data_IF_207073670931
#
_entry.id   IF_207073670931
#
_cell.length_a   1.000
_cell.length_b   1.000
_cell.length_c   1.000
_cell.angle_alpha   90.00
_cell.angle_beta   90.00
_cell.angle_gamma   90.00
#
_symmetry.space_group_name_H-M   'P 1'
#
loop_
_entity.id
_entity.type
_entity.pdbx_description
1 polymer ?
#
# COMPACT_ATOMS: atom_id res chain seq x y z
N UNK A 1 -4.89 -1.50 -32.66
CA UNK A 1 -3.93 -1.43 -31.49
C UNK A 1 -4.21 -2.25 -31.15
N UNK A 2 -2.95 -3.63 -30.69
CA UNK A 2 -3.17 -4.53 -29.79
C UNK A 2 -3.25 -4.70 -28.65
N UNK A 3 -4.19 -4.62 -28.13
CA UNK A 3 -4.21 -4.57 -26.52
C UNK A 3 -2.99 -5.14 -26.05
N UNK A 4 -2.42 -4.57 -25.23
CA UNK A 4 -1.09 -4.92 -24.32
C UNK A 4 -1.27 -5.03 -22.86
N UNK A 5 -0.54 -5.82 -21.84
CA UNK A 5 -0.64 -6.30 -20.67
C UNK A 5 0.37 -6.06 -19.95
N UNK A 6 1.13 -5.64 -19.37
CA UNK A 6 2.11 -5.74 -18.22
C UNK A 6 2.08 -6.60 -16.78
N UNK A 7 2.34 -7.55 -16.96
CA UNK A 7 2.51 -8.16 -15.65
C UNK A 7 3.66 -7.85 -15.01
N UNK A 8 3.76 -7.91 -13.59
CA UNK A 8 4.72 -7.32 -12.85
C UNK A 8 4.15 -8.43 -11.72
N UNK A 9 5.46 -9.47 -11.16
CA UNK A 9 5.30 -10.55 -10.28
C UNK A 9 6.27 -11.17 -10.04
N UNK A 10 7.27 -11.02 -8.89
CA UNK A 10 8.11 -11.74 -8.53
C UNK A 10 8.25 -13.29 -8.43
N UNK A 11 7.25 -14.45 -8.10
CA UNK A 11 7.30 -15.70 -8.16
C UNK A 11 6.88 -15.90 -9.67
N UNK A 12 7.36 -16.69 -10.41
CA UNK A 12 7.40 -17.42 -11.66
C UNK A 12 6.41 -18.15 -11.90
N UNK A 13 5.44 -19.11 -10.43
CA UNK A 13 4.67 -19.88 -10.77
C UNK A 13 3.21 -19.02 -10.72
N UNK A 14 2.89 -17.81 -10.33
CA UNK A 14 2.42 -16.87 -10.36
C UNK A 14 2.05 -15.73 -11.48
N UNK A 15 3.30 -15.87 -12.17
CA UNK A 15 3.57 -14.86 -12.90
C UNK A 15 3.52 -15.82 -14.23
N UNK A 16 3.31 -17.27 -14.08
CA UNK A 16 2.91 -18.11 -15.68
C UNK A 16 1.24 -18.10 -15.27
N UNK A 17 0.98 -18.50 -13.83
CA UNK A 17 -0.71 -18.75 -13.78
C UNK A 17 -1.21 -17.23 -14.30
N UNK A 18 -0.83 -16.06 -14.30
CA UNK A 18 -1.12 -14.96 -15.09
C UNK A 18 -1.19 -15.08 -16.14
N UNK A 19 -0.15 -15.16 -16.85
CA UNK A 19 0.51 -15.32 -18.20
C UNK A 19 -1.20 -16.17 -19.16
N UNK A 20 -0.94 -17.61 -18.35
CA UNK A 20 -1.85 -18.81 -18.58
C UNK A 20 -3.19 -17.89 -18.71
N UNK A 21 -3.82 -17.46 -17.65
CA UNK A 21 -5.08 -17.23 -17.41
C UNK A 21 -5.38 -16.07 -18.20
N UNK A 22 -4.25 -15.08 -18.81
CA UNK A 22 -4.76 -13.58 -19.82
C UNK A 22 -4.73 -14.98 -21.38
N UNK A 23 -4.22 -15.92 -21.70
CA UNK A 23 -4.12 -16.15 -22.97
C UNK A 23 -4.87 -17.22 -23.18
N UNK A 24 -6.17 -17.71 -21.97
CA UNK A 24 -6.97 -18.90 -21.92
C UNK A 24 -8.08 -17.76 -21.79
N UNK A 25 -8.03 -16.50 -21.49
CA UNK A 25 -9.59 -15.82 -21.47
C UNK A 25 -10.08 -15.36 -22.93
N UNK A 26 -11.30 -15.87 -23.28
CA UNK A 26 -12.02 -14.62 -24.30
C UNK A 26 -11.96 -13.56 -24.64
N UNK A 27 -11.32 -12.54 -23.38
CA UNK A 27 -11.17 -11.09 -24.44
C UNK A 27 -10.54 -10.93 -25.09
N UNK A 28 -10.11 -11.53 -26.19
CA UNK A 28 -9.33 -11.16 -27.44
C UNK A 28 -7.98 -11.42 -27.26
N UNK A 29 -6.95 -11.26 -28.42
CA UNK A 29 -5.44 -10.91 -28.79
C UNK A 29 -5.14 -10.07 -28.27
N UNK A 30 -4.47 -10.47 -27.57
CA UNK A 30 -3.67 -9.36 -26.18
C UNK A 30 -1.92 -10.05 -26.33
N UNK A 31 -0.70 -8.59 -26.27
CA UNK A 31 0.25 -8.97 -26.07
C UNK A 31 0.45 -8.45 -24.71
N UNK A 32 1.39 -10.09 -24.49
CA UNK A 32 1.49 -9.92 -22.85
C UNK A 32 3.16 -9.78 -23.06
N UNK A 33 3.56 -8.83 -21.95
CA UNK A 33 4.81 -8.50 -21.14
C UNK A 33 4.50 -8.86 -19.94
N UNK A 34 6.64 -9.14 -19.50
CA UNK A 34 5.80 -9.70 -18.09
C UNK A 34 7.80 -9.10 -17.66
N UNK A 35 7.70 -8.78 -15.83
CA UNK A 35 8.32 -8.32 -15.24
C UNK A 35 8.83 -9.02 -14.28
N UNK A 36 9.46 -9.37 -13.50
CA UNK A 36 10.26 -10.09 -12.69
C UNK A 36 10.41 -9.26 -11.28
N UNK A 37 9.91 -7.96 -11.18
CA UNK A 37 10.21 -6.68 -10.67
C UNK A 37 9.92 -5.60 -10.42
N UNK A 38 9.68 -4.87 -9.94
CA UNK A 38 9.24 -3.00 -10.06
C UNK A 38 10.26 -2.62 -10.48
N UNK A 39 11.82 -2.78 -10.61
CA UNK A 39 12.68 -2.12 -11.22
C UNK A 39 12.92 -2.56 -12.89
N UNK A 40 12.39 -3.60 -12.91
CA UNK A 40 12.41 -4.22 -14.81
C UNK A 40 10.81 -3.57 -14.91
N UNK A 41 10.18 -4.03 -14.23
CA UNK A 41 8.96 -3.26 -14.63
C UNK A 41 8.57 -1.72 -14.90
N UNK A 42 9.65 -0.41 -14.31
CA UNK A 42 9.73 0.47 -14.38
C UNK A 42 10.02 1.14 -15.50
N UNK A 43 11.37 -0.01 -16.08
CA UNK A 43 12.44 0.46 -17.33
C UNK A 43 11.63 -0.14 -18.29
N UNK A 44 10.97 -1.46 -18.13
CA UNK A 44 9.84 -1.32 -19.11
C UNK A 44 9.00 -0.17 -19.45
N UNK A 45 8.32 0.32 -18.66
CA UNK A 45 7.21 1.68 -18.69
C UNK A 45 7.83 3.14 -18.99
N UNK A 46 9.36 2.98 -19.16
CA UNK A 46 10.02 4.46 -19.81
C UNK A 46 9.94 4.03 -21.57
N UNK A 47 9.66 3.05 -21.44
CA UNK A 47 10.51 2.31 -22.92
C UNK A 47 8.71 2.25 -24.24
N UNK A 48 7.66 1.75 -23.22
CA UNK A 48 6.48 1.92 -24.15
C UNK A 48 5.25 2.22 -22.97
N UNK A 49 3.99 1.88 -23.88
CA UNK A 49 2.84 2.08 -23.16
C UNK A 49 2.13 0.81 -22.96
N UNK A 50 1.12 0.59 -22.09
CA UNK A 50 0.74 -0.94 -21.69
C UNK A 50 -0.68 -0.58 -21.48
N UNK A 51 -1.45 -1.10 -22.41
CA UNK A 51 -3.19 -0.93 -22.16
C UNK A 51 -3.73 -1.20 -20.71
N UNK A 52 -3.27 -2.15 -20.16
CA UNK A 52 -3.48 -2.43 -18.89
C UNK A 52 -2.21 -2.42 -18.07
N UNK A 53 -2.50 -3.05 -16.32
CA UNK A 53 -1.16 -3.25 -15.85
C UNK A 53 -1.46 -4.31 -14.81
N UNK A 54 -0.88 -5.70 -14.49
CA UNK A 54 -1.16 -6.81 -12.92
C UNK A 54 -0.31 -6.36 -12.91
N UNK A 55 -0.12 -5.88 -11.02
CA UNK A 55 0.97 -6.23 -10.30
C UNK A 55 0.63 -6.52 -8.94
N UNK A 56 1.50 -7.40 -8.81
CA UNK A 56 1.70 -7.73 -7.35
C UNK A 56 2.32 -6.31 -6.42
N UNK A 57 1.91 -6.32 -5.10
CA UNK A 57 2.22 -5.13 -4.07
C UNK A 57 3.39 -5.23 -3.38
N UNK A 58 3.59 -7.14 -3.65
CA UNK A 58 5.33 -7.57 -2.81
C UNK A 58 5.81 -7.82 -3.20
N UNK A 59 6.97 -7.06 -3.69
CA UNK A 59 8.14 -7.47 -4.53
C UNK A 59 9.74 -6.82 -4.33
N UNK A 60 10.60 -7.61 -4.16
CA UNK A 60 11.89 -7.29 -4.12
C UNK A 60 12.14 -5.62 -4.55
N UNK A 61 12.45 -4.55 -3.78
CA UNK A 61 13.17 -3.71 -4.58
C UNK A 61 11.57 -2.84 -4.57
N UNK A 62 11.54 -2.60 -5.57
CA UNK A 62 10.09 -1.48 -5.86
C UNK A 62 8.71 -2.11 -5.74
N UNK A 63 7.70 -1.51 -4.85
CA UNK A 63 6.48 -2.33 -4.44
C UNK A 63 5.88 -2.11 -5.73
N UNK A 64 4.67 -2.79 -5.73
CA UNK A 64 3.48 -2.41 -7.19
C UNK A 64 3.19 -0.83 -6.61
N UNK A 65 2.97 -0.76 -5.53
CA UNK A 65 2.52 0.93 -5.65
C UNK A 65 3.19 2.11 -5.71
N UNK A 66 4.79 1.39 -6.09
CA UNK A 66 5.55 2.52 -6.65
C UNK A 66 5.87 2.29 -8.08
N UNK A 67 5.04 1.45 -8.89
CA UNK A 67 4.85 1.00 -10.04
C UNK A 67 3.84 1.70 -10.37
N UNK A 68 2.67 1.70 -9.62
CA UNK A 68 0.99 1.95 -10.07
C UNK A 68 1.66 3.55 -9.98
N UNK A 69 2.20 4.20 -9.07
CA UNK A 69 2.49 5.58 -8.85
C UNK A 69 3.13 6.01 -10.60
N UNK A 70 4.48 5.41 -11.10
CA UNK A 70 5.00 5.50 -12.52
C UNK A 70 3.73 4.92 -13.42
N UNK A 71 2.66 4.01 -13.87
CA UNK A 71 1.95 3.79 -14.92
C UNK A 71 1.00 4.62 -14.61
N UNK A 72 0.29 5.58 -13.32
CA UNK A 72 -0.36 6.55 -13.58
C UNK A 72 0.03 8.20 -13.67
N UNK A 73 1.34 8.26 -12.88
CA UNK A 73 2.23 9.28 -13.48
C UNK A 73 2.16 9.73 -15.08
N UNK A 74 1.96 8.44 -15.71
CA UNK A 74 2.44 8.50 -17.29
C UNK A 74 1.04 8.39 -18.20
N UNK A 75 0.14 8.03 -17.66
CA UNK A 75 -1.35 7.45 -17.90
C UNK A 75 -2.44 7.32 -16.47
N UNK A 76 -3.42 8.48 -16.56
CA UNK A 76 -3.76 8.25 -15.39
C UNK A 76 -5.48 7.26 -15.74
N UNK A 77 -5.59 7.24 -16.83
CA UNK A 77 -6.68 5.91 -17.21
C UNK A 77 -6.58 4.56 -17.40
N UNK A 78 -4.94 4.40 -17.61
CA UNK A 78 -4.41 2.92 -17.40
C UNK A 78 -4.93 2.41 -16.25
N UNK A 79 -5.81 1.35 -17.10
CA UNK A 79 -6.05 0.05 -15.40
C UNK A 79 -5.10 -0.69 -15.14
N UNK A 80 -5.62 -0.88 -13.63
CA UNK A 80 -4.52 -1.27 -13.10
C UNK A 80 -5.48 -2.50 -11.80
N UNK A 81 -4.92 -3.74 -12.20
CA UNK A 81 -5.24 -5.08 -11.36
C UNK A 81 -4.28 -5.86 -10.07
N UNK A 82 -4.34 -4.74 -8.99
CA UNK A 82 -3.41 -5.29 -7.80
C UNK A 82 -3.92 -6.72 -7.63
N UNK A 83 -2.81 -7.57 -7.38
CA UNK A 83 -3.00 -9.16 -7.61
C UNK A 83 -2.11 -9.78 -6.36
N UNK A 84 -2.44 -10.00 -4.64
CA UNK A 84 -1.70 -10.16 -3.65
C UNK A 84 -2.08 -11.02 -2.56
N UNK A 85 -1.20 -11.42 -2.22
CA UNK A 85 -1.39 -12.56 -0.75
C UNK A 85 -2.07 -11.83 0.35
N UNK A 86 -1.91 -10.32 0.76
CA UNK A 86 -2.70 -9.93 1.80
C UNK A 86 -3.08 -8.97 1.49
N UNK A 87 -4.31 -8.85 2.34
CA UNK A 87 -5.45 -8.38 2.58
C UNK A 87 -4.95 -7.12 3.32
N UNK A 88 -3.69 -6.44 3.06
CA UNK A 88 -3.07 -5.52 4.19
C UNK A 88 -3.76 -3.96 3.80
N UNK A 89 -4.51 -3.52 4.71
CA UNK A 89 -4.63 -2.06 5.18
C UNK A 89 -3.69 -1.51 4.91
N UNK A 90 -2.40 -1.36 4.89
CA UNK A 90 -1.53 -0.44 4.38
C UNK A 90 -1.18 -0.66 3.43
N UNK A 91 -1.01 -1.11 2.06
CA UNK A 91 -1.12 -1.24 1.01
C UNK A 91 -2.15 -0.70 0.25
N UNK A 92 -3.61 -1.62 1.00
CA UNK A 92 -4.55 -0.27 0.50
C UNK A 92 -4.96 0.91 0.54
N UNK A 93 -4.52 1.49 1.79
CA UNK A 93 -4.06 2.93 1.78
C UNK A 93 -3.25 3.51 0.73
N UNK A 94 -1.93 3.13 0.66
CA UNK A 94 -1.03 3.24 -0.23
C UNK A 94 -1.36 3.46 -1.80
N UNK A 95 -2.16 2.64 -2.00
CA UNK A 95 -3.34 2.66 -3.36
C UNK A 95 -3.83 4.08 -3.66
N UNK A 96 -4.51 4.15 -2.55
CA UNK A 96 -5.67 5.46 -2.21
C UNK A 96 -4.58 6.88 -2.21
N UNK A 97 -3.39 6.29 -2.00
CA UNK A 97 -2.40 7.64 -2.26
C UNK A 97 -1.66 8.46 -3.51
N UNK A 98 -2.08 7.34 -4.42
CA UNK A 98 -1.29 7.57 -5.63
C UNK A 98 -2.57 7.20 -6.47
N UNK A 99 -3.50 6.58 -6.51
CA UNK A 99 -4.64 6.37 -7.79
C UNK A 99 -5.57 7.49 -7.63
N UNK A 100 -5.27 8.04 -9.28
CA UNK A 100 -5.81 9.19 -9.18
C UNK A 100 -7.46 8.81 -9.21
N UNK A 101 -8.68 10.03 -8.93
CA UNK A 101 -9.73 9.89 -8.58
C UNK A 101 -11.01 9.18 -9.53
N UNK A 102 -10.64 9.07 -11.11
CA UNK A 102 -11.12 8.68 -11.86
C UNK A 102 -10.58 7.41 -11.97
N UNK A 103 -9.59 6.81 -11.78
CA UNK A 103 -8.33 5.51 -11.89
C UNK A 103 -9.45 4.21 -11.75
N UNK A 104 -9.96 3.72 -12.84
CA UNK A 104 -10.05 2.06 -12.73
C UNK A 104 -9.25 1.17 -12.26
N UNK A 105 -9.21 0.37 -11.33
CA UNK A 105 -8.40 -0.17 -10.74
C UNK A 105 -9.20 -1.86 -9.83
N UNK A 106 -8.28 -2.89 -9.87
CA UNK A 106 -8.87 -4.18 -9.08
C UNK A 106 -8.30 -4.15 -7.59
N UNK A 107 -8.30 -4.75 -6.89
CA UNK A 107 -7.57 -5.24 -5.75
C UNK A 107 -8.19 -6.77 -5.29
N UNK A 108 -7.26 -7.97 -6.15
CA UNK A 108 -7.26 -9.18 -5.53
C UNK A 108 -6.17 -9.99 -5.13
N UNK A 109 -6.89 -10.90 -4.57
CA UNK A 109 -6.26 -12.01 -3.12
C UNK A 109 -5.86 -13.00 -4.27
N UNK A 110 -4.48 -13.36 -4.30
CA UNK A 110 -3.90 -14.64 -4.75
C UNK A 110 -4.65 -16.19 -4.34
N UNK A 111 -5.18 -16.06 -3.30
CA UNK A 111 -6.02 -17.17 -2.98
C UNK A 111 -7.62 -17.19 -3.66
N UNK A 112 -7.66 -15.91 -4.38
CA UNK A 112 -9.13 -15.97 -5.61
C UNK A 112 -8.96 -17.15 -6.70
N UNK A 113 -10.52 -17.67 -7.23
CA UNK A 113 -10.49 -18.71 -8.18
C UNK A 113 -9.91 -18.25 -9.27
N UNK A 114 -9.47 -18.49 -10.24
CA UNK A 114 -9.18 -18.57 -11.56
C UNK A 114 -10.19 -17.96 -12.35
N UNK A 115 -11.62 -18.53 -12.23
CA UNK A 115 -12.84 -17.97 -12.53
C UNK A 115 -12.89 -16.21 -12.41
N UNK A 116 -12.74 -15.82 -10.72
CA UNK A 116 -12.70 -14.93 -10.20
C UNK A 116 -12.35 -13.83 -10.81
N UNK A 117 -11.03 -14.42 -11.06
CA UNK A 117 -9.48 -13.68 -11.67
C UNK A 117 -9.95 -13.32 -13.12
N UNK A 118 -10.54 -13.80 -13.62
CA UNK A 118 -10.91 -13.63 -14.90
C UNK A 118 -12.19 -12.82 -15.51
N UNK A 119 -13.07 -12.94 -14.44
CA UNK A 119 -13.98 -12.20 -14.36
C UNK A 119 -13.42 -10.51 -13.81
N UNK A 120 -12.60 -10.52 -12.68
CA UNK A 120 -12.43 -9.18 -12.65
C UNK A 120 -11.48 -8.81 -13.50
N UNK A 121 -10.36 -9.35 -14.12
CA UNK A 121 -9.85 -8.70 -15.19
C UNK A 121 -10.91 -7.80 -16.73
N UNK A 122 -11.52 -8.81 -17.01
CA UNK A 122 -12.78 -8.38 -17.67
C UNK A 122 -13.40 -6.91 -17.67
N UNK A 123 -13.97 -7.00 -16.38
CA UNK A 123 -14.69 -5.82 -15.71
C UNK A 123 -13.57 -4.57 -15.25
N UNK A 124 -12.47 -5.06 -14.74
CA UNK A 124 -11.23 -4.02 -14.77
C UNK A 124 -10.63 -2.98 -15.94
N UNK A 125 -10.57 -4.12 -17.08
CA UNK A 125 -9.49 -3.43 -18.00
C UNK A 125 -10.10 -3.42 -19.45
N UNK A 126 -11.92 -3.62 -19.37
CA UNK A 126 -12.77 -3.53 -20.81
C UNK A 126 -14.05 -2.79 -19.91
N UNK A 127 -14.74 -2.70 -18.90
CA UNK A 127 -15.72 -3.02 -18.53
C UNK A 127 -15.86 -1.06 -17.83
N UNK A 128 -14.19 -0.72 -17.11
CA UNK A 128 -14.10 0.83 -16.75
C UNK A 128 -14.22 0.45 -14.81
N UNK A 129 -14.81 -0.78 -14.38
CA UNK A 129 -15.42 -0.81 -13.28
C UNK A 129 -14.06 -0.74 -12.09
N UNK A 130 -14.49 -0.41 -10.93
CA UNK A 130 -13.20 -0.89 -9.70
C UNK A 130 -13.86 -1.53 -8.82
N UNK A 131 -13.19 -2.97 -9.05
CA UNK A 131 -13.80 -4.04 -8.30
C UNK A 131 -12.62 -4.61 -7.05
N UNK A 132 -13.09 -4.59 -5.72
CA UNK A 132 -11.92 -4.96 -4.40
C UNK A 132 -12.42 -6.04 -3.68
N UNK A 133 -11.89 -7.13 -3.76
CA UNK A 133 -12.31 -8.53 -3.05
C UNK A 133 -12.96 -7.68 -1.63
N UNK A 134 -13.81 -8.56 -1.14
CA UNK A 134 -14.42 -8.78 -0.11
C UNK A 134 -13.88 -8.65 1.09
N UNK A 135 -13.28 -9.52 1.00
CA UNK A 135 -11.80 -9.32 2.64
C UNK A 135 -11.05 -8.53 2.34
N UNK A 136 -10.54 -7.38 1.62
CA UNK A 136 -10.16 -6.22 1.06
C UNK A 136 -10.81 -5.13 1.74
N UNK A 137 -11.77 -5.21 1.38
CA UNK A 137 -13.13 -4.86 1.76
C UNK A 137 -13.96 -4.51 3.11
N UNK A 138 -13.40 -5.76 3.75
CA UNK A 138 -13.60 -5.74 4.86
C UNK A 138 -12.62 -5.50 6.06
N UNK A 139 -11.28 -4.79 5.43
CA UNK A 139 -10.40 -4.54 5.72
C UNK A 139 -10.29 -3.18 5.76
N UNK A 140 -10.92 -2.43 4.73
CA UNK A 140 -11.34 -1.22 4.62
C UNK A 140 -13.17 -0.56 5.88
N UNK A 141 -13.94 -1.56 6.14
CA UNK A 141 -15.36 -1.57 6.13
C UNK A 141 -15.42 -1.99 7.93
N UNK A 142 -14.59 -3.03 8.30
CA UNK A 142 -14.50 -3.60 9.33
C UNK A 142 -13.67 -2.54 10.32
N UNK A 143 -13.61 -1.52 10.54
CA UNK A 143 -12.95 -0.21 10.62
C UNK A 143 -14.30 0.29 10.80
N UNK A 144 -14.80 0.20 11.93
CA UNK A 144 -15.85 1.29 12.58
C UNK A 144 -15.26 2.39 12.63
N UNK A 145 -16.09 3.54 11.52
CA UNK A 145 -15.58 5.15 11.34
C UNK A 145 -15.04 6.04 12.32
N UNK A 146 -15.57 5.77 13.28
CA UNK A 146 -14.64 6.49 14.80
C UNK A 146 -13.56 5.49 15.31
N UNK A 147 -12.92 4.35 14.78
CA UNK A 147 -11.92 3.53 15.11
C UNK A 147 -10.55 3.73 14.01
N UNK A 148 -10.85 4.45 13.27
CA UNK A 148 -10.18 3.92 12.03
C UNK A 148 -9.26 5.46 11.86
N UNK A 149 -7.68 4.95 11.63
CA UNK A 149 -6.99 5.95 11.52
C UNK A 149 -7.27 7.29 10.51
N UNK A 150 -7.18 8.04 10.46
CA UNK A 150 -7.22 9.55 9.48
C UNK A 150 -6.17 9.63 9.29
N UNK A 151 -5.64 10.64 7.80
CA UNK A 151 -4.81 10.39 7.29
C UNK A 151 -3.68 10.91 8.00
N UNK A 152 -4.19 11.36 8.57
CA UNK A 152 -2.47 12.52 9.21
C UNK A 152 -2.28 11.66 10.53
N UNK A 153 -3.43 11.13 11.82
CA UNK A 153 -2.85 9.91 12.25
C UNK A 153 -2.40 8.76 12.10
N UNK A 154 -2.69 8.50 10.85
CA UNK A 154 -1.90 7.43 10.15
C UNK A 154 -0.48 8.11 9.87
N UNK A 155 0.22 9.03 9.51
CA UNK A 155 1.24 9.96 8.88
C UNK A 155 2.02 9.45 10.30
N UNK A 156 1.50 10.15 11.38
CA UNK A 156 2.35 9.94 12.48
C UNK A 156 2.16 8.62 13.10
N UNK A 157 1.67 7.90 12.99
CA UNK A 157 1.80 6.42 13.00
C UNK A 157 2.77 5.54 12.71
N UNK A 158 2.97 5.74 11.66
CA UNK A 158 3.88 5.81 10.80
C UNK A 158 5.91 5.77 10.97
N UNK A 159 5.15 7.59 11.26
CA UNK A 159 6.44 8.37 11.69
C UNK A 159 6.95 7.78 13.11
N UNK A 160 6.33 7.77 13.67
CA UNK A 160 6.64 6.94 15.18
C UNK A 160 6.85 5.64 14.54
N UNK A 161 6.92 5.33 14.14
CA UNK A 161 6.92 3.35 14.07
C UNK A 161 8.58 3.12 13.36
N UNK A 162 8.87 4.38 12.73
CA UNK A 162 10.06 4.60 12.28
C UNK A 162 11.22 5.14 13.26
N UNK A 163 10.68 5.61 14.64
CA UNK A 163 11.65 6.12 15.52
C UNK A 163 11.14 7.45 15.73
N UNK A 164 10.59 7.93 14.96
CA UNK A 164 10.72 10.02 14.86
C UNK A 164 10.43 10.24 16.38
N UNK A 165 10.82 11.28 17.15
CA UNK A 165 10.57 11.99 17.67
C UNK A 165 9.23 13.01 17.57
N UNK A 166 8.46 13.76 18.91
CA UNK A 166 7.37 14.76 18.25
C UNK A 166 8.14 15.77 17.56
N UNK A 167 9.35 16.04 17.87
CA UNK A 167 9.76 17.51 17.60
C UNK A 167 10.19 16.63 15.97
N UNK A 168 10.75 16.14 15.55
CA UNK A 168 11.32 15.73 13.98
C UNK A 168 10.31 15.17 13.25
N UNK A 169 9.16 14.63 14.12
CA UNK A 169 7.56 14.95 13.01
C UNK A 169 7.11 16.17 12.76
N UNK A 170 7.05 17.39 13.73
CA UNK A 170 6.58 18.22 14.01
C UNK A 170 7.57 19.15 12.45
N UNK A 171 8.76 18.75 13.12
CA UNK A 171 9.88 19.47 11.70
C UNK A 171 9.39 19.32 10.02
N UNK A 172 9.25 17.66 9.88
CA UNK A 172 8.85 17.06 9.23
C UNK A 172 7.61 17.21 8.32
N UNK A 173 7.09 17.04 8.88
CA UNK A 173 5.54 17.31 8.73
C UNK A 173 4.96 18.90 8.95
N UNK A 174 6.08 19.65 8.83
CA UNK A 174 6.13 21.42 8.99
C UNK A 174 4.68 21.31 9.82
N UNK A 175 4.20 20.83 11.18
CA UNK A 175 3.39 21.44 11.92
C UNK A 175 3.80 21.64 13.16
N UNK A 176 3.09 22.05 14.16
CA UNK A 176 3.57 22.18 15.92
C UNK A 176 3.38 20.95 16.34
N UNK A 177 4.44 20.81 17.10
CA UNK A 177 4.62 19.63 18.28
C UNK A 177 3.15 19.42 18.98
N UNK A 178 2.44 20.31 19.09
CA UNK A 178 1.16 20.12 19.98
C UNK A 178 0.08 19.64 19.01
N UNK A 179 0.18 19.78 17.82
CA UNK A 179 -0.23 18.99 16.59
C UNK A 179 -0.04 17.51 16.73
N UNK A 180 1.36 17.60 16.69
CA UNK A 180 1.58 15.65 16.27
C UNK A 180 0.71 15.10 17.62
N UNK A 181 0.79 15.90 19.32
CA UNK A 181 0.52 15.23 20.23
C UNK A 181 -0.76 14.98 19.76
N UNK A 182 -1.47 16.13 19.51
CA UNK A 182 -2.91 15.88 19.47
C UNK A 182 -3.20 14.53 18.55
N UNK A 183 -2.74 14.32 17.46
CA UNK A 183 -2.93 13.13 16.58
C UNK A 183 -2.17 11.98 17.04
N UNK A 184 -1.39 11.76 17.80
CA UNK A 184 -0.74 10.60 18.47
C UNK A 184 -2.07 10.31 19.89
N UNK A 185 -2.53 11.39 20.51
CA UNK A 185 -4.01 10.83 21.01
C UNK A 185 -4.88 10.33 20.25
N UNK A 186 -5.26 10.43 19.47
CA UNK A 186 -6.20 10.09 18.33
C UNK A 186 -5.54 8.58 17.86
N UNK A 187 -4.81 8.48 17.42
CA UNK A 187 -3.54 7.01 17.44
C UNK A 187 -3.91 6.04 18.71
N UNK A 188 -3.90 6.39 19.83
CA UNK A 188 -4.10 5.70 20.74
C UNK A 188 -5.09 5.38 21.42
N UNK A 189 -6.14 6.43 21.34
CA UNK A 189 -7.66 6.32 21.47
C UNK A 189 -7.85 4.81 20.49
N UNK A 190 -7.44 5.11 19.07
CA UNK A 190 -8.04 4.13 18.24
C UNK A 190 -7.70 2.85 18.07
N UNK A 191 -6.68 3.15 18.41
CA UNK A 191 -5.75 1.57 18.75
C UNK A 191 -6.10 0.70 20.05
N UNK A 192 -6.81 1.39 21.22
CA UNK A 192 -7.04 1.00 22.14
C UNK A 192 -5.97 1.07 23.04
N UNK A 193 -5.15 1.56 23.09
CA UNK A 193 -4.38 1.73 23.90
C UNK A 193 -4.50 2.45 25.24
N UNK A 194 -4.57 2.25 25.86
CA UNK A 194 -5.24 2.44 27.49
C UNK A 194 -4.27 3.63 27.88
N UNK A 195 -4.59 4.77 29.11
CA UNK A 195 -4.01 5.36 29.92
C UNK A 195 -3.00 4.02 30.89
N UNK A 196 -1.71 4.20 31.11
CA UNK A 196 -1.03 3.48 31.91
C UNK A 196 -1.75 4.00 33.02
N UNK A 197 -1.79 2.46 33.86
CA UNK A 197 -1.51 2.69 35.49
C UNK A 197 0.38 2.99 35.76
N UNK A 198 0.69 3.96 36.51
CA UNK A 198 2.11 3.74 36.97
C UNK A 198 2.43 2.34 37.75
N UNK A 199 3.33 2.61 37.77
CA UNK A 199 4.12 1.35 38.19
C UNK A 199 4.46 2.26 40.11
N UNK A 200 4.83 1.37 41.29
CA UNK A 200 5.21 1.27 42.50
C UNK A 200 5.96 2.39 42.35
N UNK A 201 7.05 3.01 41.85
CA UNK A 201 7.60 3.73 41.88
C UNK A 201 7.54 5.06 41.25
N UNK A 202 6.19 5.28 40.57
CA UNK A 202 5.40 6.18 39.73
C UNK A 202 6.08 6.19 37.90
N UNK A 203 7.04 5.27 38.08
CA UNK A 203 6.90 5.72 36.30
C UNK A 203 5.81 4.26 35.63
N UNK A 204 5.80 5.48 34.29
CA UNK A 204 5.10 4.46 33.26
C UNK A 204 5.04 2.93 33.38
N UNK A 205 4.23 2.05 33.66
CA UNK A 205 4.08 0.58 33.60
C UNK A 205 4.31 -0.09 31.96
N UNK A 206 4.10 1.07 31.07
CA UNK A 206 4.45 0.82 29.52
C UNK A 206 4.48 2.22 28.74
N UNK A 207 5.48 1.60 27.71
CA UNK A 207 5.78 2.66 26.46
C UNK A 207 4.51 2.84 25.44
N UNK A 208 3.46 3.92 26.12
CA UNK A 208 2.38 4.19 24.81
C UNK A 208 2.79 3.80 23.53
N UNK A 209 3.50 4.49 23.28
CA UNK A 209 4.13 4.57 21.87
C UNK A 209 4.85 3.10 21.48
N UNK A 210 5.68 2.83 21.84
CA UNK A 210 6.07 1.24 21.55
C UNK A 210 4.79 0.28 21.62
N UNK A 211 3.37 0.54 22.63
CA UNK A 211 2.25 -0.40 22.29
C UNK A 211 1.59 -0.09 20.90
N UNK A 212 1.39 1.50 21.19
CA UNK A 212 1.03 1.39 19.38
C UNK A 212 1.35 0.93 18.26
N UNK A 213 2.64 1.03 18.08
CA UNK A 213 3.53 0.00 16.89
C UNK A 213 3.54 -0.77 17.39
N UNK A 214 3.23 -1.85 18.33
CA UNK A 214 2.84 -3.40 18.57
C UNK A 214 2.15 -3.14 18.07
N UNK A 215 0.27 -3.22 18.34
CA UNK A 215 -0.78 -3.02 18.18
C UNK A 215 -0.84 -3.20 16.20
N UNK A 216 -0.58 -1.94 16.11
CA UNK A 216 -0.66 -1.42 14.86
C UNK A 216 0.01 -2.94 13.28
N UNK A 217 1.53 -3.32 13.79
CA UNK A 217 2.15 -4.12 13.22
C UNK A 217 1.25 -5.42 13.44
N UNK A 218 0.73 -5.81 14.61
CA UNK A 218 -0.11 -6.93 14.80
C UNK A 218 -1.63 -6.86 13.87
N UNK A 219 -1.85 -5.86 14.06
CA UNK A 219 -3.35 -5.66 13.10
C UNK A 219 -3.12 -5.28 11.80
N UNK A 220 -1.81 -5.22 10.89
CA UNK A 220 -1.45 -4.54 9.49
C UNK A 220 -1.75 -4.23 9.10
N UNK A 221 -2.20 -3.12 10.37
CA UNK A 221 -2.59 -1.29 9.76
C UNK A 221 -1.19 -0.59 9.34
N UNK A 222 0.29 -0.91 9.82
CA UNK A 222 1.70 -0.77 8.46
C UNK A 222 2.12 -2.20 8.63
N UNK A 223 3.35 -2.34 8.17
CA UNK A 223 4.35 -3.36 7.44
C UNK A 223 5.64 -2.94 7.32
N UNK A 224 6.82 -3.94 7.68
CA UNK A 224 8.00 -3.14 7.27
C UNK A 224 8.27 -2.36 6.21
N UNK A 225 7.53 -3.08 4.79
CA UNK A 225 7.75 -2.35 3.67
C UNK A 225 7.24 -0.51 3.83
N UNK A 226 5.85 -0.70 4.38
CA UNK A 226 5.80 0.86 4.82
C UNK A 226 6.61 1.47 5.35
N UNK A 227 7.23 0.80 6.29
CA UNK A 227 8.65 1.87 7.31
C UNK A 227 9.61 1.73 6.46
N UNK A 228 10.04 1.09 5.55
CA UNK A 228 11.17 1.15 4.74
C UNK A 228 10.89 2.08 3.43
N UNK A 229 9.67 1.87 3.38
CA UNK A 229 9.34 3.39 2.12
C UNK A 229 9.44 4.63 2.77
N UNK A 230 8.58 4.60 4.33
CA UNK A 230 8.77 5.87 4.82
C UNK A 230 10.50 6.30 5.38
N UNK A 231 11.43 5.33 5.89
CA UNK A 231 12.72 5.93 5.98
C UNK A 231 13.53 6.53 4.77
N UNK A 232 13.49 5.63 3.57
CA UNK A 232 13.75 6.14 1.91
C UNK A 232 13.32 7.42 2.01
N UNK A 233 11.94 8.25 1.93
CA UNK A 233 11.11 9.19 2.15
C UNK A 233 12.06 9.84 2.99
N UNK A 234 12.06 9.91 4.02
CA UNK A 234 12.85 10.66 5.27
C UNK A 234 14.36 10.87 4.63
N UNK A 235 15.05 10.07 3.70
CA UNK A 235 16.63 10.16 3.86
C UNK A 235 16.88 11.23 2.73
N UNK A 236 15.89 10.96 1.51
CA UNK A 236 15.45 11.73 0.30
C UNK A 236 15.23 13.14 0.61
N UNK A 237 14.67 13.73 1.35
CA UNK A 237 14.29 15.06 1.83
C UNK A 237 15.53 15.59 2.55
N UNK A 238 16.43 14.94 2.81
CA UNK A 238 17.88 15.66 3.18
C UNK A 238 17.69 15.81 4.51
N UNK A 239 17.01 15.49 5.45
CA UNK A 239 16.38 14.81 6.80
C UNK A 239 17.09 13.85 7.38
N UNK A 240 18.08 12.53 6.83
CA UNK A 240 18.61 11.93 7.51
C UNK A 240 19.63 12.09 8.51
N UNK A 241 19.64 13.33 8.90
CA UNK A 241 20.04 13.59 10.34
C UNK A 241 19.24 13.09 11.07
N UNK A 242 18.03 12.62 11.13
CA UNK A 242 17.24 12.48 12.17
C UNK A 242 17.74 10.79 12.56
N UNK A 243 18.04 10.14 11.45
CA UNK A 243 18.67 8.59 11.57
C UNK A 243 20.10 8.40 12.32
N UNK A 244 21.02 9.18 12.08
CA UNK A 244 22.08 8.90 12.41
C UNK A 244 22.70 9.30 14.05
N UNK A 245 22.19 9.49 14.74
CA UNK A 245 22.42 9.47 16.52
C UNK A 245 22.53 8.16 17.13
#
# INVERSE_FOLDING_TARGET
>A
MTFSVLIVEDDDLHRSFLHDTLKESDLGPMEITEACDGDEAIALLQNQDFSSVILDLQMPGKTGVDVARVVWAKDHSTPILFWSNYADEAYVRGIFRVAPEDANYGYLLKSTSSQLLKRTIAGVFFEGQTIIDRAVSFARNSSNKNLDLNATEYEVLVDIAIGLTDSAIAEYRSISVRAVQGRLKGVYEKLGVAEVASTKDGSAAMNRRARAVAIALTRRKINSKILDMAEKELRARDLGHFMDG
#
